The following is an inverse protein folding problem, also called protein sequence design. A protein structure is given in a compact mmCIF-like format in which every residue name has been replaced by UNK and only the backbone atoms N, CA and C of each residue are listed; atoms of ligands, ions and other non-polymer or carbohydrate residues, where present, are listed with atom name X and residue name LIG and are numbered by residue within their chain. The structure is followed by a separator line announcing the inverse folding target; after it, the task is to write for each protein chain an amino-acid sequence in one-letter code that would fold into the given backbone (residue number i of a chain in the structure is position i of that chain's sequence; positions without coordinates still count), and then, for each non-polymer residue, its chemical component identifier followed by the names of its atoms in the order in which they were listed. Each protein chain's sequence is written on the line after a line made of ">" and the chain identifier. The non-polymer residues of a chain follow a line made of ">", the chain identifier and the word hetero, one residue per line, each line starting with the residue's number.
data_IF_783159708898
#
_entry.id   IF_783159708898
#
_cell.length_a   1.000
_cell.length_b   1.000
_cell.length_c   1.000
_cell.angle_alpha   90.00
_cell.angle_beta   90.00
_cell.angle_gamma   90.00
#
_symmetry.space_group_name_H-M   'P 1'
#
loop_
_entity.id
_entity.type
_entity.pdbx_description
1 polymer ?
#
# COMPACT_ATOMS: atom_id res chain seq x y z
N UNK A 1 -22.67 10.75 -8.34
CA UNK A 1 -21.67 10.31 -7.92
C UNK A 1 -21.29 9.05 -7.17
N UNK A 2 -22.48 9.08 -6.07
CA UNK A 2 -22.44 7.40 -5.05
C UNK A 2 -22.80 6.33 -5.64
N UNK A 3 -24.02 6.57 -7.12
CA UNK A 3 -24.27 4.81 -7.79
C UNK A 3 -22.98 4.45 -8.33
N UNK A 4 -21.80 5.38 -8.84
CA UNK A 4 -20.65 5.12 -9.33
C UNK A 4 -19.67 4.42 -8.29
N UNK A 5 -19.83 5.21 -7.04
CA UNK A 5 -18.86 4.84 -5.81
C UNK A 5 -18.95 3.17 -5.59
N UNK A 6 -20.56 2.92 -5.58
CA UNK A 6 -21.53 1.77 -5.02
C UNK A 6 -20.39 0.53 -6.10
N UNK A 7 -20.81 0.71 -6.95
CA UNK A 7 -20.36 -0.48 -7.90
C UNK A 7 -18.92 -0.73 -8.46
N UNK A 8 -18.46 0.79 -8.21
CA UNK A 8 -16.98 0.34 -8.05
C UNK A 8 -16.26 -0.53 -6.56
N UNK A 9 -17.08 0.27 -5.83
CA UNK A 9 -16.48 -0.77 -4.13
C UNK A 9 -17.06 -2.20 -4.29
N UNK A 10 -18.25 -2.19 -5.02
CA UNK A 10 -18.99 -3.55 -5.23
C UNK A 10 -17.86 -4.62 -6.09
N UNK A 11 -17.22 -3.86 -7.17
CA UNK A 11 -16.28 -4.64 -7.63
C UNK A 11 -15.35 -5.30 -6.95
N UNK A 12 -14.55 -4.67 -6.61
CA UNK A 12 -13.40 -4.53 -5.81
C UNK A 12 -13.59 -5.45 -4.66
N UNK A 13 -14.57 -5.18 -4.09
CA UNK A 13 -15.28 -6.39 -2.59
C UNK A 13 -15.30 -7.54 -4.07
N UNK A 14 -15.83 -7.69 -4.35
CA UNK A 14 -15.78 -9.26 -4.78
C UNK A 14 -14.94 -9.99 -6.20
N UNK A 15 -13.99 -9.12 -6.42
CA UNK A 15 -12.91 -9.12 -6.43
C UNK A 15 -11.59 -10.08 -5.99
N UNK A 16 -11.70 -9.00 -4.65
CA UNK A 16 -10.66 -9.07 -3.40
C UNK A 16 -11.35 -10.27 -3.05
N UNK A 17 -12.09 -10.58 -2.41
CA UNK A 17 -12.87 -11.62 -1.39
C UNK A 17 -13.09 -13.13 -2.47
N UNK A 18 -13.19 -12.74 -3.07
CA UNK A 18 -13.27 -14.27 -4.09
C UNK A 18 -11.58 -14.50 -4.53
N UNK A 19 -11.08 -13.71 -4.28
CA UNK A 19 -9.11 -13.88 -4.55
C UNK A 19 -8.64 -14.83 -3.20
N UNK A 20 -9.29 -14.04 -1.92
CA UNK A 20 -9.44 -14.52 -0.77
C UNK A 20 -9.11 -15.44 -0.21
N UNK A 21 -11.11 -15.70 -0.68
CA UNK A 21 -11.21 -16.70 -0.17
C UNK A 21 -11.10 -18.36 -0.72
N UNK A 22 -10.94 -18.01 -2.27
CA UNK A 22 -10.10 -19.43 -2.91
C UNK A 22 -8.92 -19.91 -2.80
N UNK A 23 -8.03 -18.78 -2.56
CA UNK A 23 -6.75 -18.81 -2.07
C UNK A 23 -7.05 -19.41 -0.35
N UNK A 24 -7.19 -19.33 0.37
CA UNK A 24 -7.35 -19.50 1.80
C UNK A 24 -7.84 -21.38 1.79
N UNK A 25 -9.23 -20.98 0.97
CA UNK A 25 -9.86 -22.29 0.53
C UNK A 25 -8.58 -23.80 0.25
N UNK A 26 -7.84 -23.16 -0.53
CA UNK A 26 -6.96 -24.19 -1.59
C UNK A 26 -5.88 -24.40 -0.47
N UNK A 27 -5.02 -23.17 0.40
CA UNK A 27 -3.89 -23.74 1.17
C UNK A 27 -4.29 -23.23 2.64
N UNK A 28 -5.31 -23.15 3.57
CA UNK A 28 -5.52 -22.86 4.49
C UNK A 28 -4.46 -21.70 5.09
N UNK A 29 -3.70 -22.61 6.22
CA UNK A 29 -2.92 -21.82 7.04
C UNK A 29 -1.76 -22.05 6.59
N UNK A 30 -1.67 -22.56 5.37
CA UNK A 30 -0.27 -21.65 4.76
C UNK A 30 -0.12 -20.67 3.46
N UNK A 31 -1.32 -20.23 3.76
CA UNK A 31 -1.39 -18.94 2.80
C UNK A 31 -0.31 -18.31 3.03
N UNK A 32 0.39 -17.74 1.49
CA UNK A 32 1.16 -17.17 1.76
C UNK A 32 0.94 -15.30 1.37
N UNK A 33 1.75 -14.37 1.83
CA UNK A 33 0.99 -12.95 1.75
C UNK A 33 0.94 -12.95 -0.11
N UNK A 34 2.04 -13.58 -0.74
CA UNK A 34 2.01 -13.54 -2.22
C UNK A 34 1.47 -14.73 -2.73
N UNK A 35 0.01 -14.83 -2.87
CA UNK A 35 -0.75 -15.72 -3.61
C UNK A 35 0.24 -16.72 -4.64
N UNK A 36 0.96 -16.04 -5.46
CA UNK A 36 1.75 -16.93 -6.83
C UNK A 36 2.91 -17.54 -5.73
N UNK A 37 3.80 -17.61 -4.75
CA UNK A 37 4.86 -18.40 -3.80
C UNK A 37 3.99 -19.55 -3.46
N UNK A 38 2.44 -19.71 -3.22
CA UNK A 38 2.15 -21.20 -2.78
C UNK A 38 2.13 -21.82 -4.22
N UNK A 39 2.17 -21.54 -5.34
CA UNK A 39 2.31 -22.17 -6.22
C UNK A 39 3.20 -23.04 -6.75
N UNK A 40 4.70 -22.59 -5.89
CA UNK A 40 5.66 -22.98 -6.09
C UNK A 40 6.14 -23.81 -4.25
N UNK A 41 6.43 -24.93 -4.73
CA UNK A 41 6.76 -26.03 -3.45
C UNK A 41 7.95 -26.53 -3.69
N UNK A 42 8.63 -25.58 -2.98
CA UNK A 42 10.51 -26.26 -2.83
C UNK A 42 11.13 -25.75 -4.57
N UNK A 43 10.79 -25.20 -5.13
CA UNK A 43 11.59 -24.70 -6.55
C UNK A 43 10.78 -25.44 -7.61
N UNK A 44 9.27 -25.95 -7.24
CA UNK A 44 8.43 -27.05 -8.49
C UNK A 44 7.62 -26.38 -8.43
N UNK A 45 7.19 -25.67 -9.46
CA UNK A 45 5.99 -25.30 -9.70
C UNK A 45 4.38 -26.51 -9.97
N UNK A 46 3.69 -26.09 -8.98
CA UNK A 46 2.33 -26.72 -8.81
C UNK A 46 1.90 -26.35 -10.14
N UNK A 47 1.85 -25.69 -10.32
CA UNK A 47 1.15 -24.89 -12.11
C UNK A 47 1.95 -25.27 -12.81
N UNK A 48 1.64 -25.08 -14.77
CA UNK A 48 2.76 -24.93 -15.91
C UNK A 48 3.34 -23.84 -15.46
N UNK A 49 4.71 -23.63 -15.56
CA UNK A 49 5.49 -22.69 -15.55
C UNK A 49 5.58 -21.48 -16.57
N UNK A 50 4.53 -21.33 -17.44
CA UNK A 50 4.23 -20.41 -18.56
C UNK A 50 3.09 -19.37 -17.77
N UNK A 51 2.45 -19.93 -16.83
CA UNK A 51 1.22 -19.31 -15.94
C UNK A 51 1.49 -18.68 -14.72
N UNK A 52 2.23 -19.10 -14.19
CA UNK A 52 3.68 -18.27 -13.23
C UNK A 52 4.10 -17.06 -13.92
N UNK A 53 5.30 -17.35 -15.08
CA UNK A 53 5.80 -16.23 -16.11
C UNK A 53 4.86 -15.31 -16.32
N UNK A 54 3.65 -15.83 -17.34
CA UNK A 54 2.50 -14.87 -17.62
C UNK A 54 2.47 -13.89 -16.73
N UNK A 55 1.53 -14.34 -15.15
CA UNK A 55 1.12 -13.71 -14.25
C UNK A 55 2.19 -12.79 -13.68
N UNK A 56 3.10 -13.16 -13.38
CA UNK A 56 4.23 -11.96 -12.83
C UNK A 56 4.84 -10.82 -13.64
N UNK A 57 4.94 -11.41 -15.31
CA UNK A 57 5.26 -9.98 -16.34
C UNK A 57 3.77 -9.28 -16.54
N UNK A 58 2.54 -9.86 -16.03
CA UNK A 58 1.46 -8.89 -15.74
C UNK A 58 1.50 -8.10 -14.67
N UNK A 59 1.42 -8.77 -13.60
CA UNK A 59 1.91 -7.71 -12.47
C UNK A 59 3.04 -6.96 -12.47
N UNK A 60 4.09 -7.02 -13.34
CA UNK A 60 4.72 -6.31 -13.18
C UNK A 60 4.53 -5.00 -14.45
N UNK A 61 4.25 -5.55 -15.58
CA UNK A 61 3.21 -4.29 -16.07
C UNK A 61 2.76 -3.38 -15.32
N UNK A 62 1.87 -3.88 -14.93
CA UNK A 62 0.72 -3.26 -14.41
C UNK A 62 1.26 -2.34 -13.06
N UNK A 63 2.47 -2.79 -12.33
CA UNK A 63 2.96 -1.64 -11.09
C UNK A 63 3.56 -1.05 -12.17
N UNK A 64 4.52 -1.12 -12.77
CA UNK A 64 5.31 -0.19 -13.56
C UNK A 64 4.07 1.20 -13.75
N UNK A 65 3.10 0.78 -14.82
CA UNK A 65 2.27 1.78 -15.30
C UNK A 65 1.75 2.54 -13.94
N UNK A 66 1.44 2.02 -12.76
CA UNK A 66 0.95 2.15 -11.88
C UNK A 66 1.71 3.10 -10.80
N UNK A 67 2.83 2.91 -11.02
CA UNK A 67 4.14 3.55 -10.13
C UNK A 67 4.51 4.83 -10.50
N UNK A 68 4.48 5.12 -11.58
CA UNK A 68 4.51 6.56 -12.47
C UNK A 68 3.71 7.07 -12.00
N UNK A 69 2.19 6.77 -11.79
CA UNK A 69 0.81 7.40 -11.74
C UNK A 69 1.34 7.91 -10.24
N UNK A 70 1.43 7.57 -9.29
CA UNK A 70 1.38 7.31 -7.86
C UNK A 70 2.78 8.22 -7.27
N UNK A 71 3.57 8.30 -8.50
CA UNK A 71 4.83 8.71 -7.98
C UNK A 71 4.63 10.53 -8.19
N UNK A 72 3.98 11.03 -8.88
CA UNK A 72 3.14 12.10 -9.80
C UNK A 72 3.19 13.13 -8.38
N UNK A 73 2.44 13.08 -7.28
CA UNK A 73 2.74 13.58 -5.75
C UNK A 73 3.62 14.30 -5.74
N UNK A 74 4.47 13.14 -5.33
CA UNK A 74 6.13 13.13 -4.68
C UNK A 74 6.81 14.12 -5.75
N UNK A 75 6.81 13.62 -7.04
CA UNK A 75 7.81 14.41 -7.97
C UNK A 75 7.33 15.58 -8.06
N UNK A 76 6.50 16.16 -8.10
CA UNK A 76 5.47 17.74 -8.13
C UNK A 76 6.22 18.63 -6.64
N UNK A 77 6.16 18.15 -5.60
CA UNK A 77 6.67 18.17 -4.29
C UNK A 77 8.57 18.36 -4.77
N UNK A 78 8.95 17.60 -5.24
CA UNK A 78 10.46 17.53 -5.29
C UNK A 78 10.42 18.35 -6.02
N UNK A 79 10.23 18.78 -7.37
CA UNK A 79 10.25 19.67 -8.22
C UNK A 79 10.02 20.94 -8.10
N UNK A 80 8.91 21.10 -7.02
CA UNK A 80 8.72 22.66 -6.47
C UNK A 80 9.83 22.69 -5.61
N UNK A 81 10.29 22.29 -4.59
CA UNK A 81 11.47 22.10 -3.75
C UNK A 81 12.57 22.85 -4.53
N UNK A 82 13.14 22.28 -5.47
CA UNK A 82 14.44 21.82 -6.17
C UNK A 82 14.59 22.80 -7.84
N UNK A 83 13.44 23.10 -7.62
CA UNK A 83 13.46 23.64 -9.43
C UNK A 83 13.27 25.44 -8.93
N UNK A 84 13.67 25.99 -9.85
CA UNK A 84 14.09 27.49 -10.23
C UNK A 84 12.41 27.47 -11.07
N UNK A 85 11.77 28.66 -10.45
CA UNK A 85 10.14 28.93 -11.18
C UNK A 85 10.22 29.83 -12.04
N UNK A 86 11.40 30.86 -11.96
CA UNK A 86 11.83 32.41 -12.52
C UNK A 86 12.61 31.70 -14.01
N UNK A 87 13.19 30.01 -14.26
CA UNK A 87 13.93 29.56 -15.14
C UNK A 87 12.88 28.95 -15.95
N UNK A 88 12.82 28.63 -17.53
CA UNK A 88 12.01 27.92 -18.57
C UNK A 88 12.22 26.47 -17.89
N UNK A 89 10.90 25.39 -17.90
CA UNK A 89 10.87 24.38 -17.46
C UNK A 89 11.51 23.49 -17.66
N UNK A 90 12.19 23.44 -19.28
CA UNK A 90 13.18 22.46 -19.76
C UNK A 90 14.43 23.23 -19.77
N UNK A 91 14.86 24.27 -19.30
CA UNK A 91 16.32 24.81 -19.28
C UNK A 91 16.76 23.58 -18.37
N UNK A 92 18.31 23.49 -18.35
CA UNK A 92 19.22 22.61 -18.20
C UNK A 92 18.95 23.03 -16.21
N UNK A 93 18.53 24.13 -16.19
CA UNK A 93 18.52 24.16 -14.58
C UNK A 93 17.80 23.63 -13.45
N UNK A 94 16.47 22.91 -13.98
CA UNK A 94 15.44 22.63 -13.89
C UNK A 94 14.94 21.45 -14.29
N UNK A 95 15.69 20.82 -15.79
CA UNK A 95 16.08 19.56 -16.43
C UNK A 95 16.82 18.52 -15.65
N UNK A 96 18.04 19.29 -14.84
CA UNK A 96 19.17 18.40 -14.22
C UNK A 96 18.26 17.84 -12.94
N UNK A 97 17.91 18.95 -11.75
CA UNK A 97 17.21 18.48 -10.26
C UNK A 97 16.01 17.39 -10.65
N UNK A 98 15.27 17.56 -11.59
CA UNK A 98 14.52 17.05 -11.67
C UNK A 98 14.54 15.58 -12.12
N UNK A 99 15.70 15.67 -13.27
CA UNK A 99 16.20 13.83 -13.58
C UNK A 99 16.76 12.95 -12.27
N UNK A 100 17.63 14.25 -11.64
CA UNK A 100 18.39 13.68 -10.11
C UNK A 100 17.15 13.10 -9.36
N UNK A 101 16.19 13.94 -8.84
CA UNK A 101 15.09 13.92 -7.46
C UNK A 101 14.52 13.09 -8.16
N UNK A 102 14.32 12.14 -9.53
CA UNK A 102 13.11 11.15 -9.65
C UNK A 102 14.23 9.71 -9.79
N UNK A 103 15.40 9.95 -10.24
CA UNK A 103 16.16 8.94 -9.80
C UNK A 103 16.19 8.27 -8.70
N UNK A 104 16.57 9.58 -7.82
CA UNK A 104 17.12 9.16 -6.77
C UNK A 104 15.90 8.39 -5.86
N UNK A 105 14.68 9.14 -6.00
CA UNK A 105 13.54 8.39 -5.92
C UNK A 105 13.15 6.90 -6.05
N UNK A 106 13.10 6.73 -7.08
CA UNK A 106 13.14 5.09 -7.41
C UNK A 106 14.36 4.40 -6.99
N UNK A 107 15.53 4.60 -7.01
CA UNK A 107 16.89 4.29 -6.45
C UNK A 107 16.41 3.71 -5.27
N UNK A 108 15.70 4.84 -4.09
CA UNK A 108 16.25 4.82 -2.76
C UNK A 108 14.25 3.63 -2.62
N UNK A 109 13.37 4.29 -3.40
CA UNK A 109 12.45 2.87 -2.98
C UNK A 109 12.57 1.48 -3.39
N UNK A 110 13.50 1.60 -4.70
CA UNK A 110 13.95 0.06 -5.27
C UNK A 110 14.44 -0.88 -4.22
N UNK A 111 16.04 0.29 -3.74
CA UNK A 111 16.82 -0.27 -2.64
C UNK A 111 16.07 -0.61 -1.40
N UNK A 112 15.34 0.24 -0.90
CA UNK A 112 14.24 -0.69 0.33
C UNK A 112 13.76 -2.21 0.03
N UNK A 113 13.30 -1.42 -1.41
CA UNK A 113 12.10 -3.00 -1.51
C UNK A 113 13.00 -4.47 -1.55
N UNK A 114 14.88 -3.64 -2.03
CA UNK A 114 15.27 -5.08 -2.32
C UNK A 114 16.12 -5.43 -0.70
N UNK A 115 16.22 -4.75 0.03
CA UNK A 115 16.52 -4.77 1.48
C UNK A 115 15.49 -5.23 2.76
N UNK A 116 14.05 -5.25 2.26
CA UNK A 116 13.18 -5.79 3.24
C UNK A 116 12.13 -6.39 2.07
N UNK A 117 12.46 -7.78 2.19
CA UNK A 117 11.22 -8.47 1.31
C UNK A 117 10.05 -9.07 2.19
N UNK A 118 9.82 -8.86 3.20
CA UNK A 118 8.19 -8.87 3.64
C UNK A 118 7.01 -7.79 3.44
N UNK A 119 6.91 -8.46 2.30
CA UNK A 119 5.62 -7.96 1.31
C UNK A 119 4.45 -7.58 1.87
N UNK A 120 3.85 -8.60 3.00
CA UNK A 120 2.56 -8.95 3.96
C UNK A 120 2.94 -7.80 4.94
N UNK A 121 3.71 -7.85 6.02
CA UNK A 121 4.16 -7.12 6.79
C UNK A 121 3.96 -5.43 6.54
N UNK A 122 5.06 -4.79 5.98
CA UNK A 122 4.99 -3.84 5.05
C UNK A 122 3.73 -3.30 4.62
N UNK A 123 3.10 -4.15 3.83
CA UNK A 123 1.07 -4.08 3.74
C UNK A 123 0.73 -3.47 4.86
N UNK A 124 0.86 -4.31 5.60
CA UNK A 124 0.34 -4.44 7.14
C UNK A 124 0.54 -3.08 8.11
N UNK A 125 2.11 -2.21 7.84
CA UNK A 125 2.15 -1.26 8.68
C UNK A 125 1.64 -0.20 7.89
N UNK A 126 1.35 -0.22 6.64
CA UNK A 126 0.87 1.05 5.38
C UNK A 126 -0.63 1.29 5.64
N UNK A 127 -1.07 -0.25 6.30
CA UNK A 127 -2.61 0.01 6.52
C UNK A 127 -2.82 0.37 7.40
N UNK A 128 -2.20 -0.22 8.53
CA UNK A 128 -2.13 -0.38 10.36
C UNK A 128 -1.92 1.97 10.17
N UNK A 129 -0.80 2.42 10.05
CA UNK A 129 -0.54 3.83 10.26
C UNK A 129 -1.07 4.45 9.39
N UNK A 130 -1.06 4.19 7.80
CA UNK A 130 -2.08 5.19 6.59
C UNK A 130 -3.19 5.02 6.67
N UNK A 131 -3.13 3.75 6.23
CA UNK A 131 -4.88 3.52 5.58
C UNK A 131 -5.66 3.61 6.71
N UNK A 132 -5.78 3.24 8.27
CA UNK A 132 -6.78 3.41 9.38
C UNK A 132 -6.84 4.44 9.87
N UNK A 133 -6.42 5.32 9.79
CA UNK A 133 -6.54 7.11 10.55
C UNK A 133 -7.17 7.36 8.94
N UNK A 134 -6.16 7.16 8.16
CA UNK A 134 -7.02 8.41 6.84
C UNK A 134 -8.43 7.99 6.50
N UNK A 135 -8.56 7.14 6.75
CA UNK A 135 -10.10 6.23 6.47
C UNK A 135 -11.40 6.20 7.44
N UNK A 136 -10.86 6.16 8.30
CA UNK A 136 -11.71 5.85 9.76
C UNK A 136 -12.05 6.87 10.73
N UNK A 137 -10.64 7.53 10.83
CA UNK A 137 -10.45 8.12 11.81
C UNK A 137 -10.79 10.13 11.41
N UNK A 138 -10.29 10.18 10.60
CA UNK A 138 -10.01 11.43 9.88
C UNK A 138 -10.97 12.09 9.20
N UNK A 139 -11.96 11.37 8.57
CA UNK A 139 -13.10 11.52 8.04
C UNK A 139 -14.63 11.72 9.41
N UNK A 140 -14.15 10.77 10.61
CA UNK A 140 -14.99 11.53 11.75
C UNK A 140 -14.93 12.44 12.47
N UNK A 141 -13.63 12.94 12.60
CA UNK A 141 -12.98 14.27 12.96
C UNK A 141 -13.25 15.49 12.30
N UNK A 142 -13.47 15.35 11.34
CA UNK A 142 -13.76 16.17 9.73
C UNK A 142 -15.03 16.44 10.06
N UNK A 143 -16.09 15.85 9.95
CA UNK A 143 -17.59 15.94 10.06
C UNK A 143 -17.42 16.54 11.30
N UNK A 144 -16.92 16.04 12.69
CA UNK A 144 -17.15 16.84 14.34
C UNK A 144 -17.00 18.11 13.76
N UNK A 145 -15.65 18.36 13.33
CA UNK A 145 -15.07 19.63 12.75
C UNK A 145 -15.82 20.71 12.45
N UNK A 146 -16.68 20.18 11.25
CA UNK A 146 -17.63 20.66 10.16
C UNK A 146 -19.21 21.01 10.62
N UNK A 147 -19.58 19.70 10.94
CA UNK A 147 -21.18 20.11 11.26
C UNK A 147 -21.57 20.27 12.37
N UNK A 148 -20.47 19.94 13.83
CA UNK A 148 -20.33 19.99 15.30
C UNK A 148 -21.96 19.35 15.01
N UNK A 149 -22.31 17.90 15.15
CA UNK A 149 -23.73 17.29 15.33
C UNK A 149 -24.00 17.45 16.99
N UNK A 150 -25.19 17.54 17.15
CA UNK A 150 -25.21 17.59 18.68
C UNK A 150 -24.99 16.90 19.51
N UNK A 151 -23.99 16.60 20.31
CA UNK A 151 -24.32 15.36 21.62
C UNK A 151 -25.38 14.07 21.83
N UNK A 152 -26.74 15.16 21.14
CA UNK A 152 -27.65 14.38 22.11
C UNK A 152 -27.86 13.43 20.25
N UNK A 153 -27.46 13.79 19.30
CA UNK A 153 -27.80 13.17 18.20
C UNK A 153 -27.33 11.46 18.02
N UNK A 154 -27.80 10.56 17.38
CA UNK A 154 -27.64 9.64 17.43
C UNK A 154 -26.40 9.30 16.42
N UNK A 155 -26.16 9.92 15.48
CA UNK A 155 -24.72 10.41 14.81
C UNK A 155 -23.87 10.72 15.30
N UNK A 156 -23.88 11.59 16.18
CA UNK A 156 -22.36 11.70 17.29
C UNK A 156 -21.81 11.25 17.38
N UNK A 157 -22.72 10.05 18.21
CA UNK A 157 -22.63 8.82 18.71
C UNK A 157 -21.78 7.92 17.73
N UNK A 158 -22.32 7.28 16.65
CA UNK A 158 -21.80 6.43 16.23
C UNK A 158 -20.62 6.83 15.06
N UNK A 159 -20.46 8.06 15.24
CA UNK A 159 -19.29 8.60 14.63
C UNK A 159 -17.67 8.63 15.48
N UNK A 160 -18.36 9.35 16.76
CA UNK A 160 -17.81 8.75 18.30
C UNK A 160 -17.39 6.95 17.95
N UNK A 161 -17.69 6.54 17.74
CA UNK A 161 -17.60 5.18 18.26
C UNK A 161 -16.35 4.66 17.38
N UNK A 162 -17.07 5.24 15.95
CA UNK A 162 -15.89 4.68 14.81
C UNK A 162 -14.89 5.21 15.29
N UNK A 163 -14.86 6.11 15.46
CA UNK A 163 -13.10 7.07 15.40
C UNK A 163 -12.20 6.39 16.67
N UNK A 164 -13.00 5.95 17.74
CA UNK A 164 -12.54 5.64 18.80
C UNK A 164 -12.05 3.79 18.28
N UNK A 165 -13.03 3.12 18.07
CA UNK A 165 -12.72 1.85 17.57
C UNK A 165 -11.98 2.04 16.62
N UNK A 166 -11.42 2.36 15.57
CA UNK A 166 -10.60 2.49 14.20
C UNK A 166 -9.43 3.10 15.02
N UNK A 167 -9.41 3.78 15.99
CA UNK A 167 -7.97 4.28 16.36
C UNK A 167 -7.15 3.00 17.55
N UNK A 168 -7.74 2.93 18.39
CA UNK A 168 -7.33 1.84 18.87
C UNK A 168 -7.06 0.67 18.27
N UNK A 169 -7.98 0.09 17.19
CA UNK A 169 -7.22 -0.92 16.13
C UNK A 169 -5.92 -0.22 15.82
N UNK A 170 -6.23 0.94 15.22
CA UNK A 170 -4.78 1.25 14.57
C UNK A 170 -3.30 0.96 15.08
N UNK A 171 -3.84 1.58 16.53
CA UNK A 171 -2.56 1.64 17.99
C UNK A 171 -1.96 -0.36 17.59
N UNK A 172 -2.98 -1.23 17.78
CA UNK A 172 -2.94 -2.73 18.04
C UNK A 172 -2.38 -2.96 16.68
N UNK A 173 -2.68 -2.75 15.54
CA UNK A 173 -2.14 -3.48 14.22
C UNK A 173 -1.02 -2.93 13.97
N UNK A 174 -0.56 -1.84 14.49
CA UNK A 174 0.95 -0.96 14.16
C UNK A 174 1.57 -1.64 14.99
N UNK A 175 1.03 -2.18 16.25
CA UNK A 175 1.98 -2.78 17.22
C UNK A 175 2.20 -4.38 16.89
N UNK A 176 1.32 -5.20 16.04
CA UNK A 176 1.08 -6.28 15.83
C UNK A 176 2.45 -6.47 14.39
N UNK A 177 2.16 -5.27 13.00
CA UNK A 177 2.80 -5.06 12.51
C UNK A 177 4.37 -4.75 12.42
N UNK A 178 4.33 -4.20 13.22
CA UNK A 178 5.96 -3.62 14.04
C UNK A 178 6.98 -4.78 14.04
N UNK A 179 5.97 -5.62 15.32
CA UNK A 179 6.26 -6.88 15.45
C UNK A 179 6.66 -7.97 14.98
N UNK A 180 5.69 -8.09 14.02
CA UNK A 180 5.78 -9.29 12.71
C UNK A 180 7.46 -8.94 12.07
N UNK A 181 7.20 -7.59 11.72
CA UNK A 181 8.36 -7.58 11.26
C UNK A 181 9.57 -7.75 11.97
N UNK A 182 10.00 -7.15 13.17
CA UNK A 182 10.52 -7.99 13.89
C UNK A 182 10.88 -8.99 14.34
N UNK A 183 10.30 -9.99 14.19
CA UNK A 183 10.58 -11.54 14.31
C UNK A 183 10.99 -11.93 12.81
N UNK A 184 10.52 -11.53 11.66
CA UNK A 184 10.78 -11.93 10.52
C UNK A 184 12.69 -11.62 10.62
N UNK A 185 12.87 -10.31 10.62
CA UNK A 185 13.88 -9.55 10.58
C UNK A 185 15.09 -10.51 11.18
N UNK A 186 14.80 -11.13 12.23
CA UNK A 186 16.11 -12.02 12.80
C UNK A 186 16.13 -13.52 12.28
N UNK A 187 15.15 -13.82 11.53
CA UNK A 187 15.65 -14.72 10.76
C UNK A 187 16.22 -14.58 9.46
N UNK A 188 16.32 -13.04 8.87
CA UNK A 188 16.68 -12.56 7.86
C UNK A 188 17.99 -11.93 7.71
N UNK A 189 18.71 -12.52 6.62
CA UNK A 189 20.10 -11.80 6.52
C UNK A 189 19.83 -10.80 5.46
N UNK A 190 21.04 -9.83 5.23
CA UNK A 190 20.65 -8.87 4.62
C UNK A 190 21.54 -9.76 3.35
N UNK A 191 20.64 -9.35 2.38
CA UNK A 191 21.82 -9.83 1.28
C UNK A 191 22.25 -11.48 1.14
N UNK A 192 21.78 -12.28 1.90
CA UNK A 192 22.48 -13.63 2.34
C UNK A 192 22.61 -14.50 0.76
N UNK A 193 21.88 -14.04 -0.31
CA UNK A 193 22.05 -14.74 -1.56
C UNK A 193 22.61 -14.09 -2.79
N UNK A 194 23.70 -12.90 -2.28
CA UNK A 194 24.51 -12.40 -3.20
C UNK A 194 25.92 -12.67 -3.05
#
# INVERSE_FOLDING_TARGET
>A
MFKGLCVCYTIVAVTFFSVAVSGYWAFGNQSEGLILNNFLDDGKALVPKWFILMSNIFTILQLSAVGVVYLQPTNEVLERTFGDPSSKEFSFRNVVPRVVARSLSVIAATTLAAMLPFFADINSVIGAFGFMPLDFVLPVVFYHLTFKPSSKSPIFWLNASIGIFFSVLGVIAAVAAVRQIGLDAKNYRLFANV
#
